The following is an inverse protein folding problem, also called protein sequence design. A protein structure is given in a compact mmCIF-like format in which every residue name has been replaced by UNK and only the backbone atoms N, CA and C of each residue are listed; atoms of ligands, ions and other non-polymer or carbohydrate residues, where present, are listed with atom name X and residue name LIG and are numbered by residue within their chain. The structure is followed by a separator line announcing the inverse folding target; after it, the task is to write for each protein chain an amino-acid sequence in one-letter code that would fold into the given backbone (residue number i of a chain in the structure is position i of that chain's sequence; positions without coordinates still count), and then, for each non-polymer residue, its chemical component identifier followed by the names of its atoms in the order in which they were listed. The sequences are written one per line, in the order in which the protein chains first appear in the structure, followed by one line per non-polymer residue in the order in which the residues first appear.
data_IF_715181910805
#
_entry.id   IF_715181910805
#
_cell.length_a   1.000
_cell.length_b   1.000
_cell.length_c   1.000
_cell.angle_alpha   90.00
_cell.angle_beta   90.00
_cell.angle_gamma   90.00
#
_symmetry.space_group_name_H-M   'P 1'
#
loop_
_entity.id
_entity.type
_entity.pdbx_description
1 polymer ?
#
# COMPACT_ATOMS: atom_id res chain seq x y z
N UNK A 1 -46.84 34.45 -8.64
CA UNK A 1 -45.95 33.99 -7.71
C UNK A 1 -45.15 32.95 -8.29
N UNK A 2 -43.46 33.21 -8.43
CA UNK A 2 -42.29 32.96 -8.66
C UNK A 2 -41.84 32.33 -7.92
N UNK A 3 -41.80 30.68 -7.74
CA UNK A 3 -40.98 30.23 -6.41
C UNK A 3 -39.85 30.15 -6.90
N UNK A 4 -38.42 30.48 -7.06
CA UNK A 4 -36.65 30.54 -7.44
C UNK A 4 -36.65 29.15 -6.08
N UNK A 5 -36.50 28.15 -6.97
CA UNK A 5 -35.55 26.96 -6.29
C UNK A 5 -34.28 27.49 -5.95
N UNK A 6 -33.65 27.97 -4.79
CA UNK A 6 -31.75 27.94 -4.82
C UNK A 6 -31.70 26.63 -3.68
N UNK A 7 -31.80 25.64 -5.19
CA UNK A 7 -30.48 24.43 -5.11
C UNK A 7 -28.91 24.68 -4.37
N UNK A 8 -28.80 24.94 -3.29
CA UNK A 8 -27.88 25.02 -2.66
C UNK A 8 -26.84 24.06 -2.98
N UNK A 9 -26.09 24.01 -3.87
CA UNK A 9 -25.06 22.54 -4.23
C UNK A 9 -23.64 23.32 -2.77
N UNK A 10 -24.02 21.86 -1.57
CA UNK A 10 -23.11 22.17 -0.68
C UNK A 10 -22.35 21.03 -1.40
N UNK A 11 -20.80 22.37 -1.64
CA UNK A 11 -20.10 20.98 -1.67
C UNK A 11 -19.64 20.39 -0.54
N UNK A 12 -19.15 19.30 -0.50
CA UNK A 12 -18.96 18.22 0.46
C UNK A 12 -17.73 17.93 0.26
N UNK A 13 -16.38 19.36 1.11
CA UNK A 13 -15.28 18.94 0.87
C UNK A 13 -15.12 17.82 1.66
N UNK A 14 -14.60 16.66 0.61
CA UNK A 14 -14.17 15.46 1.32
C UNK A 14 -13.04 15.82 2.35
N UNK A 15 -12.90 15.94 3.65
CA UNK A 15 -11.75 15.54 4.11
C UNK A 15 -10.46 14.48 4.15
N UNK A 16 -9.39 15.13 3.46
CA UNK A 16 -8.22 14.33 3.19
C UNK A 16 -8.32 13.34 4.29
N UNK A 17 -7.96 11.91 3.66
CA UNK A 17 -8.00 10.85 4.40
C UNK A 17 -6.65 10.75 5.30
N UNK A 18 -6.70 10.54 6.68
CA UNK A 18 -5.47 10.14 7.34
C UNK A 18 -4.73 9.30 6.52
N UNK A 19 -3.32 9.59 7.14
CA UNK A 19 -2.26 8.92 6.08
C UNK A 19 -1.86 7.60 6.73
N UNK A 20 -1.93 6.35 6.74
CA UNK A 20 -1.97 5.19 7.25
C UNK A 20 -0.47 5.07 7.89
N UNK A 21 0.90 5.66 8.09
CA UNK A 21 2.09 5.83 8.70
C UNK A 21 2.39 4.72 9.01
N UNK A 22 2.43 3.87 10.65
CA UNK A 22 2.70 2.65 11.38
C UNK A 22 1.74 1.68 11.00
N UNK A 23 0.83 1.98 10.13
CA UNK A 23 -0.13 0.79 10.02
C UNK A 23 -0.32 -0.07 9.36
N UNK A 24 0.36 0.39 8.23
CA UNK A 24 0.83 -0.54 7.23
C UNK A 24 2.80 -0.25 6.87
N UNK A 25 3.15 -1.68 7.08
CA UNK A 25 4.52 -1.82 6.52
C UNK A 25 5.40 -2.67 5.57
N UNK A 26 6.29 -2.32 5.19
CA UNK A 26 7.21 -3.10 4.18
C UNK A 26 7.68 -4.24 5.01
N UNK A 27 7.90 -5.33 4.23
CA UNK A 27 9.09 -6.60 4.79
C UNK A 27 10.09 -6.83 3.61
N UNK A 28 11.18 -7.70 4.16
CA UNK A 28 11.62 -8.29 3.44
C UNK A 28 12.23 -9.20 4.23
N UNK A 29 12.68 -10.46 3.37
CA UNK A 29 12.96 -11.98 3.81
C UNK A 29 14.58 -12.04 3.29
N UNK A 30 15.04 -12.65 4.07
CA UNK A 30 16.70 -12.64 3.47
C UNK A 30 16.97 -13.50 4.62
N UNK A 31 18.78 -14.39 4.22
CA UNK A 31 19.22 -15.47 4.80
C UNK A 31 20.17 -14.72 5.52
N UNK A 32 20.47 -15.29 6.85
CA UNK A 32 21.48 -14.84 7.53
C UNK A 32 22.61 -16.40 8.17
N UNK A 33 23.66 -16.26 8.14
CA UNK A 33 24.12 -17.60 8.80
C UNK A 33 24.65 -17.23 10.23
N UNK A 34 24.08 -17.75 11.09
CA UNK A 34 24.17 -18.13 12.37
C UNK A 34 24.64 -19.68 12.84
N UNK A 35 25.96 -19.38 13.57
CA UNK A 35 26.13 -20.60 14.21
C UNK A 35 26.45 -21.77 13.28
N UNK A 36 26.88 -21.21 11.73
CA UNK A 36 27.52 -21.94 10.66
C UNK A 36 26.44 -22.66 10.22
N UNK A 37 24.99 -22.20 10.12
CA UNK A 37 23.34 -22.49 9.64
C UNK A 37 22.95 -21.65 9.21
N UNK A 38 22.48 -22.07 8.05
CA UNK A 38 21.74 -20.70 7.69
C UNK A 38 20.15 -20.70 8.21
N UNK A 39 20.01 -19.35 8.47
CA UNK A 39 18.40 -19.34 9.19
C UNK A 39 17.48 -17.98 8.17
N UNK A 40 16.86 -18.31 7.85
CA UNK A 40 15.72 -16.81 7.50
C UNK A 40 15.35 -15.88 8.57
N UNK A 41 15.46 -14.70 7.86
CA UNK A 41 15.43 -13.46 8.78
C UNK A 41 13.77 -12.26 8.24
N UNK A 42 14.18 -11.47 8.72
CA UNK A 42 13.04 -10.85 7.87
C UNK A 42 13.29 -9.31 8.70
N UNK A 43 12.80 -8.63 7.77
CA UNK A 43 12.82 -6.68 8.32
C UNK A 43 11.71 -6.23 8.05
N UNK A 44 11.07 -5.34 8.48
CA UNK A 44 9.82 -4.81 8.37
C UNK A 44 9.95 -3.14 8.61
N UNK A 45 9.98 -2.40 7.73
CA UNK A 45 10.37 -0.85 7.55
C UNK A 45 8.81 0.18 7.19
N UNK A 46 9.14 1.39 7.53
CA UNK A 46 7.97 2.35 6.43
C UNK A 46 8.15 2.05 5.34
N UNK A 47 6.51 1.71 4.74
CA UNK A 47 6.84 1.68 3.04
C UNK A 47 7.25 3.13 2.42
N UNK A 48 8.62 3.10 1.42
CA UNK A 48 9.37 3.93 1.11
C UNK A 48 8.85 4.31 -0.51
N UNK A 49 9.14 4.76 -1.51
CA UNK A 49 9.21 4.69 -2.65
C UNK A 49 9.49 3.34 -3.29
N UNK A 50 9.03 3.08 -4.07
CA UNK A 50 9.62 1.63 -4.41
C UNK A 50 10.32 1.64 -5.76
N UNK A 51 11.53 0.90 -5.94
CA UNK A 51 12.29 0.97 -7.51
C UNK A 51 12.34 -0.82 -7.31
N UNK A 52 12.91 -1.04 -8.61
CA UNK A 52 13.07 -2.44 -9.03
C UNK A 52 14.73 -2.81 -8.37
N UNK A 53 15.28 -1.92 -8.20
CA UNK A 53 16.42 -1.99 -7.70
C UNK A 53 16.20 -2.37 -5.67
N UNK A 54 15.16 -1.50 -5.34
CA UNK A 54 14.80 -1.42 -3.79
C UNK A 54 13.41 -2.14 -3.29
N UNK A 55 13.19 -3.05 -3.74
CA UNK A 55 12.14 -3.89 -3.63
C UNK A 55 11.71 -4.40 -2.85
N UNK A 56 10.31 -4.35 -2.12
CA UNK A 56 10.07 -4.89 -0.73
C UNK A 56 9.27 -6.67 -1.14
N UNK A 57 9.53 -7.07 -0.71
CA UNK A 57 8.58 -8.64 -0.89
C UNK A 57 7.25 -8.68 -0.14
N UNK A 58 6.61 -7.41 0.33
CA UNK A 58 5.09 -7.66 0.58
C UNK A 58 5.10 -6.15 1.81
N UNK A 59 4.00 -6.75 1.99
CA UNK A 59 3.32 -5.59 3.07
C UNK A 59 2.66 -5.79 4.42
N UNK A 60 3.02 -5.76 5.43
CA UNK A 60 2.06 -6.04 6.75
C UNK A 60 1.66 -5.31 7.51
N UNK A 61 0.70 -5.91 8.32
CA UNK A 61 0.34 -4.60 9.57
C UNK A 61 0.12 -5.56 10.79
N UNK A 62 0.56 -4.53 11.92
CA UNK A 62 0.63 -5.14 13.25
C UNK A 62 -0.80 -6.07 13.46
N UNK A 63 -0.54 -7.12 13.85
CA UNK A 63 -1.51 -8.24 14.70
C UNK A 63 -2.87 -7.33 16.11
N UNK A 64 -2.27 -6.06 16.32
CA UNK A 64 -3.30 -5.40 17.44
C UNK A 64 -4.32 -4.50 16.18
N UNK A 65 -4.04 -4.39 15.18
CA UNK A 65 -5.25 -3.92 14.27
C UNK A 65 -6.31 -4.68 14.05
N UNK A 66 -7.02 -3.76 13.55
CA UNK A 66 -8.81 -4.74 13.49
C UNK A 66 -8.34 -5.55 12.28
N UNK A 67 -9.22 -6.91 12.73
CA UNK A 67 -9.15 -8.25 11.42
C UNK A 67 -9.39 -7.80 9.91
N UNK A 68 -10.72 -7.37 10.19
CA UNK A 68 -11.46 -7.20 9.36
C UNK A 68 -11.21 -6.00 7.85
N UNK A 69 -9.61 -5.21 8.32
CA UNK A 69 -9.15 -4.79 7.28
C UNK A 69 -8.25 -5.48 5.78
N UNK A 70 -8.78 -4.70 5.31
CA UNK A 70 -8.13 -5.60 3.58
C UNK A 70 -7.55 -4.32 3.49
N UNK A 71 -6.17 -4.29 2.91
CA UNK A 71 -5.57 -3.81 1.93
C UNK A 71 -5.79 -3.58 0.45
N UNK A 72 -6.06 -2.22 -0.02
CA UNK A 72 -6.00 -1.79 -1.27
C UNK A 72 -4.74 -1.50 -2.08
N UNK A 73 -4.47 -1.55 -3.13
CA UNK A 73 -3.22 -1.57 -3.84
C UNK A 73 -3.85 -0.87 -4.83
N UNK A 74 -3.88 0.51 -5.15
CA UNK A 74 -4.23 1.19 -6.41
C UNK A 74 -2.83 1.79 -7.64
N UNK A 75 -2.48 1.50 -8.77
CA UNK A 75 -1.14 2.28 -9.32
C UNK A 75 -1.86 2.99 -10.79
N UNK A 76 -1.15 4.27 -10.43
CA UNK A 76 -1.28 5.20 -10.92
C UNK A 76 -0.74 5.81 -11.88
N UNK A 77 -0.47 6.64 -13.78
CA UNK A 77 0.77 7.03 -14.15
C UNK A 77 1.43 7.82 -13.66
N UNK A 78 0.48 8.46 -12.62
CA UNK A 78 1.03 9.66 -12.00
C UNK A 78 0.50 9.49 -10.55
N UNK A 79 0.75 10.85 -9.94
CA UNK A 79 0.00 10.70 -8.82
C UNK A 79 -0.73 11.47 -8.72
N UNK A 80 -1.50 12.17 -9.61
CA UNK A 80 -3.09 12.82 -9.99
C UNK A 80 -3.71 12.23 -10.88
N UNK A 81 -3.11 11.50 -11.70
CA UNK A 81 -3.20 10.62 -12.73
C UNK A 81 -4.48 9.59 -12.26
N UNK A 82 -5.09 9.55 -13.49
CA UNK A 82 -6.65 8.24 -12.94
C UNK A 82 -5.75 6.79 -12.76
N UNK A 83 -6.20 5.98 -12.21
CA UNK A 83 -6.55 4.78 -11.67
C UNK A 83 -6.33 3.54 -12.64
N UNK A 84 -4.82 2.98 -12.79
CA UNK A 84 -4.60 2.11 -14.04
C UNK A 84 -5.22 0.92 -13.62
N UNK A 85 -5.09 0.23 -12.49
CA UNK A 85 -5.94 -0.93 -11.45
C UNK A 85 -5.96 -0.63 -10.11
N UNK A 86 -6.63 -1.38 -9.65
CA UNK A 86 -7.10 -1.17 -8.32
C UNK A 86 -7.10 -3.07 -7.32
N UNK A 87 -6.54 -3.44 -6.70
CA UNK A 87 -6.91 -4.88 -6.15
C UNK A 87 -6.53 -4.69 -4.52
N UNK A 88 -7.60 -5.54 -4.37
CA UNK A 88 -7.62 -6.20 -2.82
C UNK A 88 -7.09 -6.89 -2.26
N UNK A 89 -6.52 -7.10 -1.06
CA UNK A 89 -5.88 -8.52 -0.58
C UNK A 89 -6.40 -8.27 1.11
N UNK A 90 -6.42 -9.75 1.27
CA UNK A 90 -6.86 -9.66 2.82
C UNK A 90 -5.62 -10.16 3.50
N UNK A 91 -5.54 -9.51 4.83
CA UNK A 91 -4.89 -10.07 5.55
C UNK A 91 -4.74 -11.32 6.79
N UNK A 92 -3.86 -12.33 6.68
CA UNK A 92 -3.38 -13.48 7.24
C UNK A 92 -2.46 -13.31 8.01
N UNK A 93 -2.16 -13.79 8.93
CA UNK A 93 -1.49 -14.12 10.46
C UNK A 93 0.16 -14.81 9.71
N UNK A 94 1.20 -14.02 10.26
CA UNK A 94 2.43 -14.33 9.00
C UNK A 94 3.11 -15.52 10.01
N UNK A 95 3.18 -16.46 9.63
CA UNK A 95 3.47 -17.52 10.42
C UNK A 95 4.64 -17.46 10.84
N UNK A 96 6.34 -16.64 10.16
CA UNK A 96 7.54 -16.60 10.75
C UNK A 96 7.55 -15.42 12.01
N UNK A 97 6.65 -14.32 11.63
CA UNK A 97 6.23 -13.67 12.92
C UNK A 97 5.17 -13.12 13.50
N UNK A 98 4.79 -13.65 14.63
CA UNK A 98 3.56 -13.35 15.05
C UNK A 98 3.03 -11.87 15.66
N UNK A 99 4.04 -10.96 15.51
CA UNK A 99 3.41 -10.21 15.57
C UNK A 99 2.90 -9.14 14.73
N UNK A 100 2.52 -10.12 13.48
CA UNK A 100 2.33 -8.95 12.21
C UNK A 100 1.67 -9.94 11.18
N UNK A 101 0.41 -9.47 10.87
CA UNK A 101 -0.34 -9.75 9.59
C UNK A 101 0.40 -9.76 7.95
N UNK A 102 0.60 -10.56 7.21
CA UNK A 102 0.60 -10.19 5.92
C UNK A 102 -0.81 -10.17 4.73
N UNK A 103 -0.34 -9.38 4.00
CA UNK A 103 -1.21 -9.12 2.55
C UNK A 103 -0.96 -10.38 1.79
N UNK A 104 -1.95 -11.30 1.76
CA UNK A 104 -1.99 -12.59 0.98
C UNK A 104 -1.98 -12.20 -0.25
N UNK A 105 -1.01 -13.35 -1.55
CA UNK A 105 -0.68 -12.89 -2.32
C UNK A 105 -0.26 -11.66 -2.57
N UNK A 106 -0.02 -10.62 -2.09
CA UNK A 106 0.43 -9.56 -2.59
C UNK A 106 1.58 -9.55 -2.80
N UNK A 107 2.56 -9.43 -4.40
CA UNK A 107 3.51 -9.34 -5.05
C UNK A 107 3.98 -7.89 -5.67
N UNK A 108 4.81 -7.07 -4.90
CA UNK A 108 4.73 -6.01 -5.57
C UNK A 108 5.55 -5.75 -6.92
N UNK A 109 6.07 -6.78 -7.15
CA UNK A 109 6.82 -6.84 -8.74
C UNK A 109 5.49 -7.28 -9.58
N UNK A 110 4.33 -7.93 -8.84
CA UNK A 110 3.45 -7.72 -10.26
C UNK A 110 2.85 -6.98 -10.02
N UNK A 111 2.45 -6.11 -9.35
CA UNK A 111 1.46 -5.12 -8.60
C UNK A 111 1.80 -3.60 -9.75
N UNK A 112 3.12 -3.90 -9.89
CA UNK A 112 3.51 -2.59 -10.03
C UNK A 112 4.60 -2.72 -11.16
N UNK A 113 4.66 -3.78 -11.92
CA UNK A 113 5.11 -4.12 -13.27
C UNK A 113 4.74 -3.05 -14.38
N UNK A 114 3.53 -2.35 -14.41
CA UNK A 114 3.14 -1.38 -15.20
C UNK A 114 3.69 0.05 -15.17
N UNK A 115 4.47 0.12 -13.97
CA UNK A 115 4.46 1.64 -13.17
C UNK A 115 5.74 1.81 -13.45
N UNK A 116 6.74 0.49 -13.04
CA UNK A 116 8.46 0.12 -12.62
C UNK A 116 9.45 0.86 -13.61
N UNK A 117 9.03 0.58 -14.96
CA UNK A 117 10.18 1.28 -15.89
C UNK A 117 9.66 2.75 -16.00
N UNK A 118 8.94 2.92 -16.18
CA UNK A 118 8.13 4.15 -16.44
C UNK A 118 7.96 5.37 -15.85
N UNK A 119 8.55 5.06 -14.57
CA UNK A 119 7.66 5.54 -13.43
C UNK A 119 6.05 5.95 -13.39
N UNK A 120 5.72 6.03 -12.40
CA UNK A 120 4.44 6.08 -11.95
C UNK A 120 4.19 6.54 -10.41
N UNK A 121 2.83 6.40 -10.15
CA UNK A 121 2.49 6.34 -8.65
C UNK A 121 1.41 5.25 -8.02
N UNK A 122 1.82 4.79 -6.98
CA UNK A 122 0.83 3.63 -6.25
C UNK A 122 0.21 4.36 -4.84
N UNK A 123 -0.83 3.54 -4.54
CA UNK A 123 -1.59 4.46 -3.36
C UNK A 123 -1.85 3.26 -2.62
N UNK A 124 -1.81 2.94 -1.25
CA UNK A 124 -2.05 1.67 -0.39
C UNK A 124 -3.28 2.65 0.44
N UNK A 125 -4.50 1.89 0.59
CA UNK A 125 -5.36 2.07 1.50
C UNK A 125 -6.14 0.74 2.28
N UNK A 126 -6.50 1.44 3.90
CA UNK A 126 -6.61 0.43 4.41
C UNK A 126 -8.13 0.54 4.86
N UNK A 127 -8.86 -0.35 3.89
CA UNK A 127 -10.32 -0.22 3.55
C UNK A 127 -11.05 -1.29 4.93
N UNK A 128 -12.01 -1.08 5.83
CA UNK A 128 -12.82 -1.73 6.59
C UNK A 128 -14.16 -1.04 6.38
N UNK A 129 -14.55 -2.27 5.80
CA UNK A 129 -16.40 -2.56 5.31
C UNK A 129 -16.57 -1.74 4.07
N UNK A 130 -15.42 -1.36 3.13
CA UNK A 130 -15.44 -0.53 1.63
C UNK A 130 -14.82 0.94 2.05
N UNK A 131 -14.94 0.92 3.36
CA UNK A 131 -14.70 2.56 3.43
C UNK A 131 -13.38 2.55 3.98
N UNK A 132 -12.33 4.07 3.09
CA UNK A 132 -11.16 3.78 3.61
C UNK A 132 -11.05 4.34 4.97
N UNK A 133 -9.71 3.62 5.39
CA UNK A 133 -9.60 4.25 7.07
C UNK A 133 -8.25 5.14 6.69
N UNK A 134 -7.64 4.89 6.40
CA UNK A 134 -6.58 5.48 5.41
C UNK A 134 -5.41 5.34 4.45
N UNK A 135 -5.12 6.41 3.54
CA UNK A 135 -4.14 6.81 2.65
C UNK A 135 -2.99 6.71 2.64
N UNK A 136 -1.64 6.20 2.22
CA UNK A 136 -1.08 6.82 1.37
C UNK A 136 -0.25 6.65 -0.02
N UNK A 137 0.06 7.88 -0.54
CA UNK A 137 0.26 7.77 -2.00
C UNK A 137 2.03 7.83 -2.26
N UNK A 138 2.41 6.94 -2.96
CA UNK A 138 4.10 7.12 -3.14
C UNK A 138 4.13 7.25 -4.76
N UNK A 139 5.20 7.92 -4.85
CA UNK A 139 5.69 8.13 -6.66
C UNK A 139 6.82 7.38 -6.47
N UNK A 140 6.91 6.58 -8.02
CA UNK A 140 7.68 6.00 -8.69
C UNK A 140 8.40 6.88 -9.53
N UNK A 141 10.11 7.11 -9.08
CA UNK A 141 10.77 7.58 -9.96
C UNK A 141 11.10 7.08 -11.53
N UNK A 142 11.64 7.55 -12.95
CA UNK A 142 11.50 7.08 -13.86
C UNK A 142 12.96 6.87 -13.36
N UNK A 143 13.36 5.44 -13.76
CA UNK A 143 15.28 5.39 -14.09
C UNK A 143 15.79 6.31 -15.25
N UNK A 144 16.68 7.05 -15.02
CA UNK A 144 17.21 7.37 -15.76
C UNK A 144 18.17 6.34 -16.54
N UNK A 145 17.90 5.97 -17.94
CA UNK A 145 18.95 5.15 -18.30
C UNK A 145 20.51 5.34 -19.02
N UNK A 146 21.32 5.72 -18.27
CA UNK A 146 22.70 6.25 -17.85
C UNK A 146 23.25 5.30 -19.35
#
# INVERSE_FOLDING_TARGET
MMISLLFALSFAHADPLPSCGSRLMAFNVYEQVVNNRIVEKHSVFEVGDWSDSSAFDGVVMKNSEDAALVLEVETRRSASGKPLSSKQYEFSPWESDPAYRTARHFDPREAFRAISHKGGAFVFRLLKNKTSQCEDLYVIAREEED
#
